data_IF_503887059935
#
_entry.id   IF_503887059935
#
_cell.length_a   1.000
_cell.length_b   1.000
_cell.length_c   1.000
_cell.angle_alpha   90.00
_cell.angle_beta   90.00
_cell.angle_gamma   90.00
#
_symmetry.space_group_name_H-M   'P 1'
#
loop_
_entity.id
_entity.type
_entity.pdbx_description
1 polymer ?
#
# COMPACT_ATOMS: atom_id res chain seq x y z
N UNK A 1 12.65 -5.10 -13.28
CA UNK A 1 11.58 -4.09 -13.46
C UNK A 1 11.03 -4.61 -11.93
N UNK A 2 10.81 -3.00 -11.62
CA UNK A 2 10.03 -3.29 -9.90
C UNK A 2 8.22 -2.73 -10.01
N UNK A 3 7.84 -3.57 -9.37
CA UNK A 3 6.05 -3.06 -8.95
C UNK A 3 5.60 -2.53 -7.97
N UNK A 4 4.86 -1.70 -7.73
CA UNK A 4 4.49 -0.57 -6.64
C UNK A 4 3.06 -1.54 -6.58
N UNK A 5 3.08 -2.35 -5.40
CA UNK A 5 1.87 -2.99 -5.00
C UNK A 5 1.16 -2.06 -3.78
N UNK A 6 -0.37 -1.53 -3.56
CA UNK A 6 -1.03 -1.47 -2.14
C UNK A 6 -1.81 -2.90 -2.26
N UNK A 7 -1.95 -3.03 -1.05
CA UNK A 7 -3.05 -3.83 -0.48
C UNK A 7 -3.42 -3.48 0.70
N UNK A 8 -5.02 -4.21 0.71
CA UNK A 8 -5.95 -3.34 1.84
C UNK A 8 -5.91 -4.97 3.04
N UNK A 9 -5.88 -4.74 3.78
CA UNK A 9 -6.21 -6.16 5.04
C UNK A 9 -7.48 -5.34 5.68
N UNK A 10 -8.17 -6.47 6.22
CA UNK A 10 -9.15 -6.69 7.40
C UNK A 10 -8.51 -7.15 8.46
N UNK A 11 -8.61 -6.28 9.22
CA UNK A 11 -8.03 -6.77 10.94
C UNK A 11 -9.19 -7.48 11.23
N UNK A 12 -9.34 -8.60 11.93
CA UNK A 12 -9.68 -9.43 13.36
C UNK A 12 -8.96 -9.87 14.00
N UNK A 13 -9.68 -9.51 15.58
CA UNK A 13 -9.30 -10.24 16.52
C UNK A 13 -9.01 -11.51 16.38
N UNK A 14 -6.95 -11.80 16.44
CA UNK A 14 -6.31 -12.63 16.31
C UNK A 14 -5.74 -13.07 14.93
N UNK A 15 -6.33 -12.40 13.44
CA UNK A 15 -5.65 -12.41 12.47
C UNK A 15 -6.10 -11.34 11.44
N UNK A 16 -5.68 -11.92 10.58
CA UNK A 16 -5.23 -10.71 9.41
C UNK A 16 -5.49 -11.19 7.68
N UNK A 17 -6.74 -10.57 7.20
CA UNK A 17 -6.74 -11.16 5.58
C UNK A 17 -6.75 -10.43 4.75
N UNK A 18 -6.02 -10.29 3.83
CA UNK A 18 -5.51 -9.39 2.56
C UNK A 18 -7.23 -9.35 1.93
N UNK A 19 -7.72 -8.19 1.54
CA UNK A 19 -8.96 -8.03 1.52
C UNK A 19 -8.90 -7.92 -0.50
N UNK A 20 -8.03 -7.40 -0.60
CA UNK A 20 -7.59 -7.05 -1.49
C UNK A 20 -6.09 -6.51 -2.08
N UNK A 21 -5.78 -6.28 -3.26
CA UNK A 21 -4.03 -6.22 -4.06
C UNK A 21 -4.49 -5.25 -5.21
N UNK A 22 -3.68 -4.36 -5.74
CA UNK A 22 -3.40 -3.78 -6.68
C UNK A 22 -1.72 -3.37 -7.09
N UNK A 23 -1.83 -3.30 -8.25
CA UNK A 23 -0.52 -2.64 -9.06
C UNK A 23 -0.77 -1.14 -9.19
N UNK A 24 0.09 -0.20 -8.78
CA UNK A 24 -0.01 1.10 -8.54
C UNK A 24 0.73 2.00 -9.80
N UNK A 25 1.84 1.04 -9.84
CA UNK A 25 3.17 1.53 -11.05
C UNK A 25 3.58 0.25 -10.95
N UNK A 26 5.07 1.06 -11.98
CA UNK A 26 6.42 0.12 -12.22
C UNK A 26 7.73 1.27 -12.13
N UNK A 27 8.30 0.58 -11.66
CA UNK A 27 10.03 1.53 -11.55
C UNK A 27 11.17 0.66 -12.18
N UNK A 28 11.70 1.08 -13.09
CA UNK A 28 13.03 0.34 -13.32
C UNK A 28 14.28 0.31 -12.34
N UNK A 29 14.48 0.93 -11.39
CA UNK A 29 15.23 0.63 -10.39
C UNK A 29 14.76 0.88 -9.37
N UNK A 30 15.05 -0.32 -7.88
CA UNK A 30 14.81 -0.44 -6.65
C UNK A 30 15.23 1.07 -5.69
N UNK A 31 15.48 1.99 -6.61
CA UNK A 31 15.59 3.38 -5.42
C UNK A 31 14.11 4.20 -6.03
N UNK A 32 14.21 3.90 -6.92
CA UNK A 32 12.49 5.04 -7.78
C UNK A 32 11.64 3.86 -6.88
N UNK A 33 11.54 2.71 -6.96
CA UNK A 33 10.22 1.79 -6.58
C UNK A 33 10.37 2.57 -5.17
N UNK A 34 11.50 2.47 -4.06
CA UNK A 34 11.10 3.06 -2.79
C UNK A 34 10.92 4.20 -2.75
N UNK A 35 11.20 5.05 -3.71
CA UNK A 35 10.90 7.04 -3.46
C UNK A 35 8.85 6.60 -3.54
N UNK A 36 8.66 5.81 -4.74
CA UNK A 36 7.51 6.04 -4.95
C UNK A 36 6.21 5.22 -4.20
N UNK A 37 6.55 4.04 -3.61
CA UNK A 37 6.20 3.42 -2.48
C UNK A 37 6.43 4.43 -1.02
N UNK A 38 7.01 5.51 -0.69
CA UNK A 38 7.49 6.36 0.03
C UNK A 38 6.28 7.46 0.24
N UNK A 39 5.92 7.77 -1.50
CA UNK A 39 5.41 8.88 -1.69
C UNK A 39 3.58 7.92 -1.68
N UNK A 40 3.87 7.37 -2.29
CA UNK A 40 2.06 7.09 -1.68
C UNK A 40 1.87 6.50 -0.53
N UNK A 41 2.60 6.07 0.38
CA UNK A 41 2.27 6.18 2.05
C UNK A 41 1.71 7.44 2.25
N UNK A 42 2.75 8.28 1.91
CA UNK A 42 2.37 9.49 3.02
C UNK A 42 1.24 10.03 2.25
N UNK A 43 0.51 10.12 0.52
CA UNK A 43 0.02 10.45 0.09
C UNK A 43 -1.42 9.67 0.53
N UNK A 44 -1.57 8.52 1.27
CA UNK A 44 -2.64 7.72 1.54
C UNK A 44 -2.89 8.18 2.72
N UNK A 45 -1.92 8.31 3.69
CA UNK A 45 -1.92 9.26 4.94
C UNK A 45 -2.57 10.42 5.08
N UNK A 46 -2.04 11.56 3.99
CA UNK A 46 -3.07 12.54 4.09
C UNK A 46 -4.17 12.64 3.68
N UNK A 47 -4.73 11.76 2.66
CA UNK A 47 -6.06 11.25 2.45
C UNK A 47 -6.50 10.57 3.47
N UNK A 48 -6.27 9.94 4.56
CA UNK A 48 -7.18 9.42 5.48
C UNK A 48 -7.30 10.69 6.51
N UNK A 49 -6.61 11.46 6.54
CA UNK A 49 -6.61 12.33 7.67
C UNK A 49 -7.57 13.58 7.31
N UNK A 50 -7.99 13.48 5.95
CA UNK A 50 -8.56 14.60 4.98
C UNK A 50 -10.24 13.64 5.02
N UNK A 51 -10.08 12.34 4.66
CA UNK A 51 -11.15 11.47 4.91
C UNK A 51 -11.20 10.42 5.38
N UNK A 52 -11.37 10.27 6.96
CA UNK A 52 -11.49 9.23 7.81
C UNK A 52 -12.18 8.40 7.47
N UNK A 53 -11.91 7.15 7.70
CA UNK A 53 -12.52 5.91 6.91
C UNK A 53 -13.23 5.64 8.26
N UNK A 54 -14.15 4.89 8.65
CA UNK A 54 -15.54 5.34 9.86
C UNK A 54 -15.09 3.63 10.05
N UNK A 55 -14.19 2.54 9.32
CA UNK A 55 -13.75 1.39 9.26
C UNK A 55 -12.22 1.29 10.37
N UNK A 56 -12.22 1.08 11.98
CA UNK A 56 -10.90 1.48 12.19
C UNK A 56 -10.32 -0.37 11.54
N UNK A 57 -10.57 -1.96 11.73
CA UNK A 57 -10.36 -2.63 11.03
C UNK A 57 -9.86 -2.90 9.75
N UNK A 58 -9.63 -1.45 8.98
CA UNK A 58 -9.25 -1.39 7.55
C UNK A 58 -7.09 -0.86 7.73
N UNK A 59 -6.63 -1.83 7.21
CA UNK A 59 -5.21 -1.18 7.41
C UNK A 59 -5.05 -0.92 6.05
N UNK A 60 -4.10 -0.26 5.15
CA UNK A 60 -3.08 0.06 3.97
C UNK A 60 -1.93 -0.61 3.85
N UNK A 61 -1.51 -1.53 3.34
CA UNK A 61 0.16 -1.01 3.44
C UNK A 61 0.69 -1.26 1.68
N UNK A 62 1.70 -1.03 1.41
CA UNK A 62 2.36 0.08 0.36
C UNK A 62 3.72 -1.35 0.15
N UNK A 63 4.04 -1.75 -0.86
CA UNK A 63 5.67 -2.34 -1.25
C UNK A 63 5.45 -1.71 -1.93
N UNK A 64 6.74 -3.01 -2.57
CA UNK A 64 7.06 -2.93 -4.30
C UNK A 64 7.97 -4.59 -4.47
N UNK A 65 7.63 -5.26 -5.08
CA UNK A 65 8.24 -6.35 -5.46
C UNK A 65 8.78 -6.41 -6.76
N UNK A 66 10.14 -7.29 -7.02
CA UNK A 66 10.87 -6.88 -8.20
C UNK A 66 9.77 -8.52 -8.67
N UNK A 67 9.96 -7.79 -10.01
CA UNK A 67 9.53 -9.16 -10.87
C UNK A 67 10.57 -9.64 -11.65
N UNK A 68 10.94 -11.22 -12.40
CA UNK A 68 11.78 -11.52 -13.12
C UNK A 68 12.00 -11.12 -13.84
#
# INVERSE_FOLDING_TARGET
>A
MYYIYNCWELQRPGESTIAGSLVLDTADTEDKARELMTMYEARHKDFNEKFPIGNENRRTRFVYIQWP
#
